data_IF_362392496399
#
_entry.id   IF_362392496399
#
_cell.length_a   1.000
_cell.length_b   1.000
_cell.length_c   1.000
_cell.angle_alpha   90.00
_cell.angle_beta   90.00
_cell.angle_gamma   90.00
#
_symmetry.space_group_name_H-M   'P 1'
#
loop_
_entity.id
_entity.type
_entity.pdbx_description
1 polymer ?
#
# COMPACT_ATOMS: atom_id res chain seq x y z
N UNK A 1 39.15 14.54 2.62
CA UNK A 1 37.54 14.55 3.31
C UNK A 1 37.44 13.52 2.69
N UNK A 2 36.58 12.37 3.60
CA UNK A 2 36.28 11.26 3.64
C UNK A 2 35.27 11.25 4.27
N UNK A 3 34.26 11.60 4.24
CA UNK A 3 33.19 11.72 5.42
C UNK A 3 31.62 11.43 4.62
N UNK A 4 31.33 10.34 4.57
CA UNK A 4 29.96 9.77 4.36
C UNK A 4 29.42 8.36 3.97
N UNK A 5 30.43 7.62 3.87
CA UNK A 5 30.05 6.03 3.21
C UNK A 5 29.94 4.92 4.28
N UNK A 6 30.34 5.15 5.83
CA UNK A 6 30.18 4.21 6.39
C UNK A 6 28.69 3.66 6.53
N UNK A 7 27.72 4.97 6.96
CA UNK A 7 26.21 4.53 7.46
C UNK A 7 25.35 3.83 6.17
N UNK A 8 25.71 4.07 4.91
CA UNK A 8 25.13 2.71 4.13
C UNK A 8 25.08 1.26 3.55
N UNK A 9 26.27 1.47 4.44
CA UNK A 9 26.82 -0.23 3.93
C UNK A 9 26.63 -1.09 5.18
N UNK A 10 26.45 -0.26 6.55
CA UNK A 10 26.11 -0.78 8.04
C UNK A 10 25.04 -0.87 8.06
N UNK A 11 24.05 -0.33 7.06
CA UNK A 11 22.07 -0.08 7.08
C UNK A 11 22.22 -1.51 6.34
N UNK A 12 22.85 -1.69 5.39
CA UNK A 12 22.42 -2.60 4.62
C UNK A 12 23.35 -4.16 5.34
N UNK A 13 24.18 -4.15 5.92
CA UNK A 13 24.59 -5.24 6.11
C UNK A 13 23.61 -5.72 7.31
N UNK A 14 23.20 -4.59 8.19
CA UNK A 14 22.37 -5.17 9.19
C UNK A 14 20.63 -5.49 8.70
N UNK A 15 20.61 -4.99 7.29
CA UNK A 15 19.00 -5.23 7.02
C UNK A 15 19.19 -6.80 6.09
N UNK A 16 20.30 -7.12 6.00
CA UNK A 16 20.34 -8.53 5.48
C UNK A 16 20.48 -9.66 6.59
N UNK A 17 21.50 -9.28 7.36
CA UNK A 17 21.07 -10.27 9.19
C UNK A 17 19.82 -10.12 9.48
N UNK A 18 18.89 -9.05 9.63
CA UNK A 18 17.59 -9.41 10.07
C UNK A 18 16.66 -10.07 8.93
N UNK A 19 16.78 -9.51 7.71
CA UNK A 19 15.75 -10.55 6.39
C UNK A 19 16.04 -12.00 6.86
N UNK A 20 17.58 -12.50 7.10
CA UNK A 20 17.52 -13.94 7.14
C UNK A 20 16.99 -14.21 8.14
N UNK A 21 17.24 -13.81 9.03
CA UNK A 21 16.57 -14.18 10.83
C UNK A 21 15.27 -13.99 10.60
N UNK A 22 14.89 -12.95 9.68
CA UNK A 22 13.00 -12.91 9.80
C UNK A 22 11.95 -14.21 8.79
N UNK A 23 13.19 -14.24 7.68
CA UNK A 23 12.47 -15.69 6.59
C UNK A 23 12.68 -17.02 7.78
N UNK A 24 13.44 -17.30 8.50
CA UNK A 24 13.78 -17.84 9.06
C UNK A 24 12.56 -18.43 9.91
N UNK A 25 11.76 -17.47 10.31
CA UNK A 25 10.64 -17.13 11.39
C UNK A 25 10.68 -16.57 12.42
N UNK A 26 12.23 -16.16 12.36
CA UNK A 26 11.98 -15.16 14.00
C UNK A 26 11.31 -13.96 13.93
N UNK A 27 10.63 -13.87 14.62
CA UNK A 27 9.22 -12.84 14.53
C UNK A 27 9.71 -11.13 15.12
N UNK A 28 10.88 -11.58 15.90
CA UNK A 28 11.62 -10.65 17.25
C UNK A 28 12.40 -9.75 15.91
N UNK A 29 13.37 -10.43 14.86
CA UNK A 29 14.26 -10.30 13.98
C UNK A 29 13.47 -9.13 12.80
N UNK A 30 11.81 -9.79 12.68
CA UNK A 30 10.74 -9.26 11.70
C UNK A 30 10.85 -7.94 12.59
N UNK A 31 10.16 -7.72 13.67
CA UNK A 31 10.10 -6.56 14.30
C UNK A 31 10.93 -5.30 14.43
N UNK A 32 13.00 -5.77 14.57
CA UNK A 32 13.50 -5.17 14.31
C UNK A 32 13.72 -4.60 12.81
N UNK A 33 13.33 -5.72 11.99
CA UNK A 33 13.57 -5.26 10.30
C UNK A 33 12.73 -3.91 10.04
N UNK A 34 11.26 -4.07 10.73
CA UNK A 34 10.76 -2.85 10.66
C UNK A 34 10.78 -1.85 10.96
N UNK A 35 11.34 -1.79 12.26
CA UNK A 35 11.74 -0.66 12.92
C UNK A 35 12.78 0.23 12.18
N UNK A 36 13.90 -0.70 11.29
CA UNK A 36 14.98 -0.26 11.63
C UNK A 36 14.29 1.06 9.40
N UNK A 37 13.11 0.38 8.91
CA UNK A 37 12.89 0.68 7.74
C UNK A 37 11.76 1.33 7.47
N UNK A 38 11.11 1.08 8.41
CA UNK A 38 9.48 2.22 8.74
C UNK A 38 9.90 3.59 8.16
N UNK A 39 11.07 4.49 8.40
CA UNK A 39 11.00 5.86 8.03
C UNK A 39 11.22 5.77 6.11
N UNK A 40 11.87 4.60 5.52
CA UNK A 40 11.86 4.29 4.63
C UNK A 40 10.59 3.87 3.72
N UNK A 41 9.51 3.19 4.32
CA UNK A 41 8.40 2.69 3.78
C UNK A 41 7.08 3.71 3.94
N UNK A 42 7.37 4.85 5.30
CA UNK A 42 6.69 5.79 5.32
C UNK A 42 6.16 6.54 4.32
N UNK A 43 8.06 6.95 3.96
CA UNK A 43 8.39 8.13 2.72
C UNK A 43 8.05 7.42 1.64
N UNK A 44 7.58 6.09 1.22
CA UNK A 44 7.65 5.77 -0.11
C UNK A 44 6.51 5.72 -0.05
N UNK A 45 5.50 4.96 0.57
CA UNK A 45 3.67 4.69 0.37
C UNK A 45 3.47 6.85 0.91
N UNK A 46 4.17 7.63 1.30
CA UNK A 46 3.68 9.16 1.36
C UNK A 46 3.42 9.70 -0.16
N UNK A 47 4.37 9.59 -0.73
CA UNK A 47 4.84 9.88 -2.24
C UNK A 47 4.21 9.46 -3.15
N UNK A 48 3.73 7.83 -2.93
CA UNK A 48 2.53 7.20 -3.48
C UNK A 48 0.94 7.82 -3.35
N UNK A 49 0.69 7.89 -1.89
CA UNK A 49 -0.06 8.75 -1.39
C UNK A 49 -1.14 9.97 -2.21
N UNK A 50 -0.12 10.79 -1.61
CA UNK A 50 -0.23 12.17 -2.49
C UNK A 50 -0.50 12.16 -3.89
N UNK A 51 -0.19 11.38 -5.12
CA UNK A 51 -0.39 11.37 -6.22
C UNK A 51 -1.67 10.32 -6.30
N UNK A 52 -1.67 9.64 -5.34
CA UNK A 52 -2.85 8.48 -5.52
C UNK A 52 -4.09 8.62 -4.58
N UNK A 53 -4.26 10.03 -4.09
CA UNK A 53 -5.19 9.87 -3.06
C UNK A 53 -6.78 9.59 -3.41
N UNK A 54 -6.78 9.70 -4.49
CA UNK A 54 -8.81 9.10 -5.28
C UNK A 54 -8.53 7.90 -5.37
N UNK A 55 -7.35 7.32 -5.54
CA UNK A 55 -7.19 6.00 -5.22
C UNK A 55 -7.34 5.07 -4.16
N UNK A 56 -6.59 5.43 -3.37
CA UNK A 56 -6.64 5.20 -1.84
C UNK A 56 -7.98 5.37 -0.84
N UNK A 57 -8.99 6.73 -1.30
CA UNK A 57 -9.87 7.12 -0.81
C UNK A 57 -11.12 6.21 -1.48
N UNK A 58 -11.02 5.99 -2.74
CA UNK A 58 -12.09 4.86 -3.08
C UNK A 58 -11.89 3.45 -2.63
N UNK A 59 -10.67 2.95 -2.28
CA UNK A 59 -10.16 1.58 -1.71
C UNK A 59 -10.98 2.01 -0.14
N UNK A 60 -11.09 3.20 0.15
CA UNK A 60 -11.70 3.12 1.44
C UNK A 60 -10.64 3.33 2.67
N UNK A 61 -9.05 3.36 2.10
CA UNK A 61 -7.94 3.36 2.74
C UNK A 61 -7.09 4.55 3.26
N UNK A 62 -7.15 4.64 4.56
CA UNK A 62 -6.28 6.03 4.97
C UNK A 62 -5.01 5.20 4.78
N UNK A 63 -4.13 7.02 5.28
CA UNK A 63 -2.56 6.68 5.02
C UNK A 63 -2.19 5.64 6.21
N UNK A 64 -2.48 5.61 7.51
CA UNK A 64 -2.12 4.77 8.34
C UNK A 64 -2.35 3.14 7.87
N UNK A 65 -3.56 2.64 7.71
CA UNK A 65 -4.20 1.39 6.70
C UNK A 65 -2.68 1.01 5.97
N UNK A 66 -2.15 2.06 4.76
CA UNK A 66 -1.26 1.48 3.57
C UNK A 66 -0.03 1.33 4.70
N UNK A 67 0.23 1.96 5.65
CA UNK A 67 1.53 1.62 6.82
C UNK A 67 1.19 0.57 7.09
N UNK A 68 0.36 -0.03 7.98
CA UNK A 68 0.05 -1.16 8.48
C UNK A 68 0.24 -2.42 6.97
N UNK A 69 -0.26 -2.05 5.48
CA UNK A 69 0.15 -2.95 4.40
C UNK A 69 1.86 -3.02 4.30
N UNK A 70 2.47 -1.81 4.47
CA UNK A 70 4.01 -1.82 4.72
C UNK A 70 4.84 -2.82 5.79
N UNK A 71 3.96 -2.91 6.52
CA UNK A 71 4.54 -4.10 7.61
C UNK A 71 4.52 -5.70 6.74
N UNK A 72 4.01 -5.90 6.41
CA UNK A 72 3.55 -7.24 5.32
C UNK A 72 4.23 -6.95 3.99
N UNK A 73 4.87 -5.75 3.58
CA UNK A 73 5.55 -5.86 2.53
C UNK A 73 7.14 -6.22 2.75
N UNK A 74 7.88 -5.44 4.49
CA UNK A 74 8.92 -5.66 5.18
C UNK A 74 9.12 -7.80 5.42
N UNK A 75 8.04 -8.64 5.95
CA UNK A 75 7.73 -9.88 5.59
C UNK A 75 7.96 -10.52 4.56
N UNK A 76 7.71 -10.05 3.20
CA UNK A 76 7.32 -10.63 1.87
C UNK A 76 8.53 -10.54 1.33
N UNK A 77 9.18 -9.13 1.88
CA UNK A 77 11.01 -8.53 0.99
C UNK A 77 11.59 -9.37 2.11
N UNK A 78 11.91 -9.96 3.28
CA UNK A 78 12.21 -11.01 4.11
C UNK A 78 12.56 -11.84 3.60
N UNK A 79 11.46 -12.69 2.90
CA UNK A 79 11.35 -14.04 2.47
C UNK A 79 12.03 -14.24 1.02
N UNK A 80 12.06 -13.29 0.40
CA UNK A 80 12.44 -13.34 -1.11
C UNK A 80 13.70 -12.36 -1.18
N UNK A 81 14.14 -11.86 -0.26
CA UNK A 81 15.52 -11.16 -0.44
C UNK A 81 16.77 -11.97 -0.41
N UNK A 82 17.34 -11.57 -1.40
CA UNK A 82 18.69 -12.34 -1.64
C UNK A 82 19.98 -11.35 -1.82
N UNK A 83 20.66 -11.16 -0.74
CA UNK A 83 22.45 -10.46 -0.72
C UNK A 83 22.91 -10.61 -1.87
N UNK A 84 22.94 -11.65 -2.81
CA UNK A 84 23.72 -11.42 -3.80
C UNK A 84 23.42 -10.55 -5.07
N UNK A 85 22.09 -10.72 -5.03
CA UNK A 85 20.77 -9.90 -6.06
C UNK A 85 20.88 -8.62 -6.16
N UNK A 86 20.85 -7.78 -4.91
CA UNK A 86 20.97 -6.29 -4.82
C UNK A 86 20.45 -5.85 -3.48
N UNK A 87 20.12 -4.87 -2.97
CA UNK A 87 20.00 -4.19 -2.00
C UNK A 87 18.51 -4.89 -1.21
N UNK A 88 18.39 -4.74 0.29
CA UNK A 88 17.19 -5.06 0.65
C UNK A 88 16.07 -4.43 0.73
N UNK A 89 16.15 -2.67 0.43
CA UNK A 89 15.71 -1.45 0.32
C UNK A 89 14.88 -1.65 -1.37
N UNK A 90 15.67 -2.16 -2.40
CA UNK A 90 15.26 -2.77 -3.90
C UNK A 90 14.21 -3.35 -3.69
N UNK A 91 14.47 -4.67 -3.60
CA UNK A 91 13.19 -5.66 -2.88
C UNK A 91 12.17 -4.87 -1.92
N UNK A 92 12.46 -4.42 -0.95
CA UNK A 92 11.43 -3.85 -0.25
C UNK A 92 10.42 -2.90 -1.04
N UNK A 93 11.29 -2.01 -2.17
CA UNK A 93 10.18 -1.43 -3.05
C UNK A 93 9.63 -1.82 -4.23
N UNK A 94 9.84 -3.09 -4.76
CA UNK A 94 8.54 -3.68 -5.73
C UNK A 94 8.00 -4.51 -4.57
N UNK A 95 8.08 -4.96 -3.32
CA UNK A 95 7.16 -5.64 -2.75
C UNK A 95 6.24 -4.49 -1.67
N UNK A 96 6.24 -3.15 -1.53
CA UNK A 96 5.35 -1.98 -1.22
C UNK A 96 4.78 -1.95 -2.49
N UNK A 97 5.19 -1.74 -3.88
CA UNK A 97 4.34 -1.23 -5.01
C UNK A 97 2.94 -2.40 -4.94
N UNK A 98 3.72 -3.58 -5.16
CA UNK A 98 2.80 -4.92 -5.03
C UNK A 98 1.93 -4.94 -3.91
N UNK A 99 2.04 -4.73 -2.73
CA UNK A 99 1.31 -4.79 -1.64
C UNK A 99 0.29 -3.57 -2.01
N UNK A 100 0.53 -2.25 -2.01
CA UNK A 100 -0.09 -1.03 -2.50
C UNK A 100 -1.27 -1.45 -3.52
N UNK A 101 -0.80 -2.11 -4.97
CA UNK A 101 -1.68 -2.42 -5.72
C UNK A 101 -3.04 -3.59 -4.48
N UNK A 102 -2.93 -4.44 -4.39
CA UNK A 102 -3.04 -5.70 -3.82
C UNK A 102 -4.41 -5.27 -3.08
N UNK A 103 -3.59 -3.70 -2.21
CA UNK A 103 -4.91 -3.53 -0.85
C UNK A 103 -5.82 -2.41 -1.91
N UNK A 104 -5.07 -1.67 -2.50
CA UNK A 104 -6.28 -0.46 -3.38
C UNK A 104 -7.17 -1.20 -4.62
N UNK A 105 -6.24 -2.51 -5.28
CA UNK A 105 -7.30 -2.90 -6.54
C UNK A 105 -7.64 -4.33 -6.09
N UNK A 106 -7.16 -5.15 -5.44
CA UNK A 106 -7.57 -6.49 -4.97
C UNK A 106 -6.97 -7.21 -6.23
N UNK A 107 -6.71 -8.48 -6.05
CA UNK A 107 -6.95 -9.87 -7.05
C UNK A 107 -7.24 -9.34 -8.45
N UNK A 108 -9.01 -8.77 -8.15
CA UNK A 108 -9.38 -8.52 -9.39
C UNK A 108 -9.15 -6.63 -9.45
N UNK A 109 -8.59 -6.66 -10.85
CA UNK A 109 -8.85 -4.78 -11.63
C UNK A 109 -9.37 -5.08 -13.05
N UNK A 110 -9.86 -4.03 -13.23
CA UNK A 110 -10.26 -3.73 -14.56
C UNK A 110 -9.40 -2.03 -14.84
N UNK A 111 -9.12 -2.24 -16.26
CA UNK A 111 -8.17 -1.03 -17.05
C UNK A 111 -9.85 -0.26 -17.51
N UNK A 112 -9.89 0.83 -16.99
CA UNK A 112 -10.71 1.90 -17.43
C UNK A 112 -9.81 3.11 -17.82
N UNK A 113 -10.51 3.71 -18.92
CA UNK A 113 -10.05 5.25 -19.65
C UNK A 113 -10.85 6.17 -19.37
N UNK A 114 -9.86 6.70 -18.83
CA UNK A 114 -10.21 8.06 -18.20
C UNK A 114 -10.59 9.29 -19.14
N UNK A 115 -11.67 9.96 -19.02
CA UNK A 115 -11.84 11.47 -19.76
C UNK A 115 -10.81 11.74 -20.32
N UNK A 116 -9.80 11.81 -20.19
CA UNK A 116 -8.26 12.41 -20.40
C UNK A 116 -7.64 11.82 -21.70
N UNK A 117 -8.14 9.88 -22.00
CA UNK A 117 -7.78 9.48 -22.29
C UNK A 117 -6.62 8.67 -21.84
N UNK A 118 -6.38 8.25 -20.62
CA UNK A 118 -5.57 7.68 -19.52
C UNK A 118 -5.95 6.54 -19.64
N UNK A 119 -5.02 5.39 -19.43
CA UNK A 119 -6.14 4.36 -18.99
C UNK A 119 -5.17 3.88 -17.29
N UNK A 120 -6.16 3.58 -16.51
CA UNK A 120 -5.83 3.23 -15.03
C UNK A 120 -6.45 2.07 -14.80
N UNK A 121 -6.08 1.72 -13.77
CA UNK A 121 -6.52 0.10 -13.03
C UNK A 121 -7.41 0.29 -12.63
N UNK A 122 -8.46 -0.09 -12.41
CA UNK A 122 -9.69 0.26 -11.30
C UNK A 122 -9.82 -0.91 -10.44
N UNK A 123 -10.28 -1.23 -9.32
CA UNK A 123 -10.84 -2.29 -8.53
C UNK A 123 -12.12 -2.54 -9.39
N UNK A 124 -12.00 -3.75 -9.28
CA UNK A 124 -13.24 -5.04 -10.13
C UNK A 124 -14.06 -5.28 -8.58
N UNK A 125 -13.40 -5.20 -7.59
CA UNK A 125 -14.10 -5.58 -6.45
C UNK A 125 -15.42 -4.76 -6.43
N UNK A 126 -16.22 -5.55 -5.91
CA UNK A 126 -18.06 -5.05 -5.51
C UNK A 126 -18.09 -3.89 -4.27
N UNK A 127 -17.43 -4.94 -3.43
CA UNK A 127 -17.05 -4.22 -2.38
C UNK A 127 -16.39 -2.65 -2.37
N UNK A 128 -15.31 -2.09 -2.84
CA UNK A 128 -15.09 -1.40 -3.11
C UNK A 128 -15.92 -0.07 -4.16
N UNK A 129 -16.72 -0.84 -4.53
CA UNK A 129 -17.65 0.27 -5.14
C UNK A 129 -19.32 0.52 -4.78
N UNK A 130 -19.24 0.28 -2.96
CA UNK A 130 -20.52 0.57 -1.98
C UNK A 130 -20.76 1.84 -2.00
N UNK A 131 -21.90 2.49 -3.04
CA UNK A 131 -22.39 3.64 -1.88
C UNK A 131 -23.66 3.66 -0.82
N UNK A 132 -23.08 4.18 -0.37
CA UNK A 132 -23.79 4.52 0.94
C UNK A 132 -25.31 4.83 0.81
N UNK A 133 -26.06 4.29 1.54
CA UNK A 133 -27.41 4.50 1.48
C UNK A 133 -27.96 5.57 2.04
N UNK A 134 -27.50 6.47 2.58
CA UNK A 134 -27.56 7.62 2.92
C UNK A 134 -27.77 8.74 2.28
N UNK A 135 -26.86 8.09 1.05
CA UNK A 135 -26.87 9.23 -0.05
C UNK A 135 -28.09 9.34 -0.62
N UNK A 136 -28.05 11.44 -0.57
CA UNK A 136 -29.36 11.83 -0.83
C UNK A 136 -29.16 11.51 -2.21
N UNK A 137 -30.60 11.40 -2.86
CA UNK A 137 -30.58 11.32 -4.30
C UNK A 137 -30.47 12.61 -4.89
N UNK A 138 -30.24 13.01 -5.82
CA UNK A 138 -30.06 14.32 -6.59
C UNK A 138 -31.52 14.55 -7.04
N UNK A 139 -32.39 14.83 -6.54
CA UNK A 139 -33.47 15.42 -7.09
C UNK A 139 -33.81 16.79 -7.19
N UNK A 140 -34.14 17.44 -7.40
CA UNK A 140 -34.62 18.81 -7.54
C UNK A 140 -36.23 19.00 -6.80
N UNK A 141 -36.75 18.21 -5.99
CA UNK A 141 -37.73 18.49 -5.54
C UNK A 141 -37.22 18.08 -3.59
N UNK A 142 -37.64 19.04 -2.79
CA UNK A 142 -37.68 19.53 -1.63
C UNK A 142 -38.00 18.34 -0.73
N UNK A 143 -37.52 17.07 -1.04
CA UNK A 143 -37.65 15.64 0.07
C UNK A 143 -36.62 15.20 0.30
N UNK A 144 -35.22 14.89 1.33
CA UNK A 144 -34.84 14.47 1.39
C UNK A 144 -34.46 12.75 1.37
N UNK A 145 -35.04 12.32 0.68
CA UNK A 145 -35.12 10.94 0.46
C UNK A 145 -33.60 10.16 -0.17
N UNK A 146 -33.22 9.42 0.45
CA UNK A 146 -31.71 8.35 0.51
C UNK A 146 -31.97 7.31 -0.13
N UNK A 147 -30.93 6.53 -0.62
CA UNK A 147 -30.90 5.35 -1.60
C UNK A 147 -31.30 4.56 -0.67
N UNK A 148 -31.41 4.29 0.87
CA UNK A 148 -32.36 3.63 1.76
C UNK A 148 -33.67 2.90 1.72
N UNK A 149 -34.22 4.56 1.29
CA UNK A 149 -35.94 4.59 1.40
C UNK A 149 -36.59 4.02 -0.30
N UNK A 150 -35.34 3.75 -1.46
CA UNK A 150 -36.19 2.82 -2.03
C UNK A 150 -35.84 1.64 -2.03
N UNK A 151 -34.84 1.27 -1.18
CA UNK A 151 -35.20 -0.36 -0.86
C UNK A 151 -36.47 -1.30 -0.58
N UNK A 152 -36.90 -2.27 -1.41
CA UNK A 152 -38.15 -3.44 -1.00
C UNK A 152 -37.71 -3.55 0.52
N UNK A 153 -38.76 -3.56 1.38
CA UNK A 153 -38.78 -4.61 2.47
C UNK A 153 -38.30 -5.66 1.88
#
# INVERSE_FOLDING_TARGET
>A
MEQNRPKQTDQQATNAALAALAAAGNTFALGQLWEVNKGFVRRQLWQWYEKNKPVADNAGLSFEDLVQEGYFAVDYAAKHYDPERGSFTTVLSYALMHQIRSATCGEHYRIIETSEGKRVQASANPLNNCTSLDATLDSEDDGSSTLGDLQPD
#
